data_IF_026230008849
#
_entry.id   IF_026230008849
#
_cell.length_a   1.000
_cell.length_b   1.000
_cell.length_c   1.000
_cell.angle_alpha   90.00
_cell.angle_beta   90.00
_cell.angle_gamma   90.00
#
_symmetry.space_group_name_H-M   'P 1'
#
loop_
_entity.id
_entity.type
_entity.pdbx_description
1 polymer ?
#
# COMPACT_ATOMS: atom_id res chain seq x y z
N UNK A 1 -15.40 6.16 -0.31
CA UNK A 1 -14.46 4.95 0.20
C UNK A 1 -13.34 5.18 -0.60
N UNK A 2 -11.51 5.20 0.08
CA UNK A 2 -11.21 6.39 -0.44
C UNK A 2 -9.60 5.41 -0.60
N UNK A 3 -9.89 4.09 -0.21
CA UNK A 3 -8.37 3.42 -0.11
C UNK A 3 -9.55 1.90 -0.53
N UNK A 4 -8.45 0.82 -1.30
CA UNK A 4 -8.67 -0.66 -1.76
C UNK A 4 -8.05 -1.70 -1.30
N UNK A 5 -8.57 -2.55 -1.29
CA UNK A 5 -7.11 -3.94 -0.88
C UNK A 5 -7.12 -4.14 -2.14
N UNK A 6 -5.33 -4.48 -2.00
CA UNK A 6 -4.73 -5.12 -2.93
C UNK A 6 -4.00 -5.97 -2.38
N UNK A 7 -3.34 -6.81 -3.89
CA UNK A 7 -2.85 -8.29 -3.58
C UNK A 7 -1.66 -8.37 -4.65
N UNK A 8 -0.38 -8.28 -4.91
CA UNK A 8 0.75 -9.15 -5.58
C UNK A 8 0.45 -10.37 -5.66
N UNK A 9 0.42 -10.71 -7.28
CA UNK A 9 0.21 -11.90 -7.60
C UNK A 9 1.56 -11.96 -8.76
N UNK A 10 1.35 -13.67 -9.38
CA UNK A 10 2.36 -13.37 -10.47
C UNK A 10 2.21 -12.57 -11.41
N UNK A 11 1.33 -12.06 -12.03
CA UNK A 11 0.65 -11.41 -13.15
C UNK A 11 0.54 -9.46 -12.44
N UNK A 12 0.69 -9.50 -11.47
CA UNK A 12 0.85 -8.03 -11.02
C UNK A 12 0.21 -7.84 -9.88
N UNK A 13 -0.17 -6.62 -9.32
CA UNK A 13 -1.14 -6.00 -8.96
C UNK A 13 -2.23 -5.89 -9.09
N UNK A 14 -3.25 -6.90 -8.10
CA UNK A 14 -4.73 -6.89 -8.37
C UNK A 14 -5.07 -6.18 -7.50
N UNK A 15 -6.28 -4.64 -7.42
CA UNK A 15 -6.83 -4.00 -6.76
C UNK A 15 -8.26 -4.31 -6.66
N UNK A 16 -9.07 -4.73 -5.70
CA UNK A 16 -10.55 -4.92 -5.70
C UNK A 16 -10.89 -3.45 -5.09
N UNK A 17 -11.56 -2.91 -6.43
CA UNK A 17 -12.35 -1.50 -6.54
C UNK A 17 -13.31 -2.08 -6.25
N UNK A 18 -14.29 -3.19 -5.68
CA UNK A 18 -15.80 -3.37 -5.27
C UNK A 18 -15.71 -3.24 -4.03
N UNK A 19 -14.88 -3.61 -3.19
CA UNK A 19 -14.43 -3.28 -1.94
C UNK A 19 -13.85 -2.22 -1.29
N UNK A 20 -14.53 -0.79 -1.10
CA UNK A 20 -13.98 0.34 -0.99
C UNK A 20 -13.69 0.36 0.73
N UNK A 21 -12.62 0.30 1.55
CA UNK A 21 -12.49 0.50 2.59
C UNK A 21 -12.23 1.80 3.19
N UNK A 22 -12.36 2.50 4.66
CA UNK A 22 -11.75 3.36 5.30
C UNK A 22 -10.06 3.23 5.61
N UNK A 23 -10.05 4.26 6.30
CA UNK A 23 -8.59 4.56 6.54
C UNK A 23 -8.08 3.63 7.93
N UNK A 24 -8.73 3.21 8.60
CA UNK A 24 -8.79 2.61 10.06
C UNK A 24 -8.49 1.04 9.11
N UNK A 25 -9.38 1.12 8.59
CA UNK A 25 -9.42 -0.53 7.80
C UNK A 25 -8.11 -0.66 6.95
N UNK A 26 -7.44 -0.06 6.24
CA UNK A 26 -6.50 -0.17 5.77
C UNK A 26 -5.10 0.20 6.22
N UNK A 27 -4.97 0.92 7.44
CA UNK A 27 -4.01 0.56 8.37
C UNK A 27 -3.95 -0.76 8.94
N UNK A 28 -4.89 -1.23 9.22
CA UNK A 28 -5.02 -2.66 10.28
C UNK A 28 -4.76 -3.48 9.07
N UNK A 29 -5.04 -3.62 7.59
CA UNK A 29 -4.44 -4.26 6.56
C UNK A 29 -3.00 -4.29 6.36
N UNK A 30 -2.57 -2.86 6.41
CA UNK A 30 -1.10 -3.07 6.23
C UNK A 30 0.19 -3.29 7.52
N UNK A 31 -0.59 -3.27 8.89
CA UNK A 31 0.20 -3.61 9.93
C UNK A 31 0.00 -5.64 9.75
N UNK A 32 -0.91 -5.63 9.37
CA UNK A 32 -1.06 -7.34 8.84
C UNK A 32 0.19 -7.84 8.37
N UNK A 33 0.72 -7.05 7.27
CA UNK A 33 1.36 -7.37 6.03
C UNK A 33 0.24 -7.65 4.91
N UNK A 34 -0.69 -7.21 5.13
CA UNK A 34 -1.84 -7.14 3.47
C UNK A 34 -1.25 -5.76 3.25
N UNK A 35 -1.83 -5.73 1.73
CA UNK A 35 -1.47 -4.80 0.76
C UNK A 35 -2.87 -3.64 0.52
N UNK A 36 -2.75 -2.53 0.26
CA UNK A 36 -3.77 -1.62 -0.09
C UNK A 36 -3.59 -0.60 -1.39
N UNK A 37 -4.27 -0.02 -1.94
CA UNK A 37 -4.15 0.56 -3.04
C UNK A 37 -4.96 2.40 -2.85
N UNK A 38 -4.57 3.24 -3.26
CA UNK A 38 -5.05 4.77 -3.54
C UNK A 38 -4.46 5.02 -4.13
N UNK A 39 -4.83 6.61 -3.82
CA UNK A 39 -4.06 8.02 -4.58
C UNK A 39 -2.54 7.96 -3.73
N UNK A 40 -1.98 8.87 -4.84
CA UNK A 40 -0.34 8.93 -4.42
C UNK A 40 -0.41 9.77 -2.87
N UNK A 41 -1.38 10.98 -2.68
CA UNK A 41 -2.05 11.80 -1.91
C UNK A 41 -1.90 11.17 -0.62
N UNK A 42 -3.10 10.09 -0.70
CA UNK A 42 -3.71 9.48 0.59
C UNK A 42 -2.31 8.23 1.14
N UNK A 43 -1.45 7.49 -0.21
CA UNK A 43 -0.68 6.46 0.14
C UNK A 43 0.62 7.34 0.86
N UNK A 44 0.78 8.74 0.68
CA UNK A 44 1.96 9.25 1.17
C UNK A 44 1.23 9.44 2.76
N UNK A 45 -0.15 9.66 2.88
CA UNK A 45 -0.38 10.22 4.21
C UNK A 45 -0.12 8.58 5.12
N UNK A 46 -0.66 7.28 4.60
CA UNK A 46 -0.62 6.28 5.26
C UNK A 46 1.03 6.07 5.48
N UNK A 47 1.70 6.13 4.72
CA UNK A 47 3.51 6.34 4.58
C UNK A 47 3.73 6.79 6.31
N UNK A 48 3.34 8.37 6.22
CA UNK A 48 3.83 9.20 6.99
C UNK A 48 3.48 8.53 8.61
N UNK A 49 2.10 7.97 8.67
CA UNK A 49 1.73 7.77 9.55
C UNK A 49 2.21 6.48 10.42
N UNK A 50 2.25 5.45 9.58
CA UNK A 50 3.25 4.82 10.04
C UNK A 50 4.28 4.15 10.53
N UNK A 51 4.95 5.51 9.18
CA UNK A 51 6.20 5.97 9.73
C UNK A 51 6.44 6.48 11.43
N UNK A 52 5.56 7.37 11.92
CA UNK A 52 5.74 7.88 12.85
C UNK A 52 5.43 6.62 14.14
N UNK A 53 4.35 5.68 14.03
CA UNK A 53 4.57 4.54 14.89
C UNK A 53 5.64 3.92 14.98
N UNK A 54 6.23 3.06 14.08
CA UNK A 54 7.63 2.65 13.90
C UNK A 54 8.15 2.12 12.47
N UNK A 55 7.28 2.29 11.21
CA UNK A 55 8.06 1.87 10.07
C UNK A 55 9.02 2.77 9.47
N UNK A 56 9.84 2.62 8.74
CA UNK A 56 10.36 3.28 7.49
C UNK A 56 9.94 2.90 6.09
N UNK A 57 8.83 3.98 5.96
CA UNK A 57 7.86 3.75 4.40
C UNK A 57 8.79 5.01 3.36
N UNK A 58 9.32 3.78 2.51
CA UNK A 58 9.79 4.91 1.27
C UNK A 58 8.95 4.47 -0.25
N UNK A 59 9.17 5.40 -1.06
CA UNK A 59 8.46 5.10 -2.37
C UNK A 59 9.51 4.80 -3.03
N UNK A 60 9.18 3.36 -3.27
CA UNK A 60 10.67 2.81 -4.55
C UNK A 60 9.38 2.23 -5.74
N UNK A 61 10.40 2.18 -6.80
CA UNK A 61 9.62 2.14 -8.06
C UNK A 61 9.56 0.72 -8.82
N UNK A 62 9.94 -0.39 -7.92
CA UNK A 62 9.93 -2.13 -8.59
C UNK A 62 9.44 -3.10 -7.55
N UNK A 63 8.19 -3.20 -8.37
CA UNK A 63 7.63 -4.36 -7.76
C UNK A 63 7.04 -5.10 -9.20
N UNK A 64 6.94 -6.67 -9.32
CA UNK A 64 6.22 -7.25 -10.34
C UNK A 64 4.52 -6.29 -10.69
N UNK A 65 4.82 -6.26 -11.58
CA UNK A 65 3.48 -5.60 -12.08
C UNK A 65 3.51 -3.95 -12.28
N UNK A 66 4.89 -2.90 -11.69
CA UNK A 66 5.31 -1.96 -12.37
C UNK A 66 3.66 -0.54 -11.53
N UNK A 67 3.46 -0.85 -10.46
CA UNK A 67 2.88 -0.13 -9.67
C UNK A 67 3.71 0.75 -8.83
N UNK A 68 4.11 1.94 -8.80
CA UNK A 68 4.44 2.72 -7.70
C UNK A 68 3.84 2.47 -6.21
N UNK A 69 4.68 2.27 -5.01
CA UNK A 69 4.20 1.74 -4.04
C UNK A 69 5.22 2.29 -2.96
N UNK A 70 4.41 2.78 -2.06
CA UNK A 70 5.66 2.50 -0.50
C UNK A 70 5.53 1.35 0.43
N UNK A 71 6.73 0.81 0.33
CA UNK A 71 6.98 -0.58 1.48
C UNK A 71 7.98 -0.07 2.89
N UNK A 72 7.91 -0.69 3.51
CA UNK A 72 8.54 -0.61 4.73
C UNK A 72 9.75 -1.19 4.86
N UNK A 73 11.16 -0.50 4.62
CA UNK A 73 12.57 -0.88 4.54
C UNK A 73 12.82 -2.10 5.46
N UNK A 74 13.04 -1.79 6.80
CA UNK A 74 12.68 -1.99 7.77
C UNK A 74 11.77 -3.75 7.85
N UNK A 75 11.44 -3.72 7.08
CA UNK A 75 10.58 -5.12 6.78
C UNK A 75 9.77 -5.52 8.01
N UNK A 76 9.46 -4.44 8.83
CA UNK A 76 8.26 -4.70 9.67
C UNK A 76 7.05 -4.95 9.82
N UNK A 77 6.04 -4.02 8.69
CA UNK A 77 5.13 -4.62 7.90
C UNK A 77 6.02 -5.07 6.68
N UNK A 78 5.14 -6.55 5.66
CA UNK A 78 5.62 -6.86 4.81
C UNK A 78 4.81 -6.52 3.77
N UNK A 79 3.92 -5.61 4.03
CA UNK A 79 2.69 -4.97 2.99
C UNK A 79 3.14 -3.45 2.16
N UNK A 80 2.23 -3.99 1.43
CA UNK A 80 3.05 -2.17 0.32
C UNK A 80 1.92 -1.48 0.08
N UNK A 81 2.10 -0.30 0.44
CA UNK A 81 0.82 0.71 -0.17
C UNK A 81 1.33 1.56 -1.92
N UNK A 82 -0.14 0.78 -2.23
CA UNK A 82 -0.09 0.76 -4.11
C UNK A 82 -0.59 2.40 -4.52
N UNK A 83 0.08 3.10 -5.68
CA UNK A 83 -0.28 3.84 -5.88
C UNK A 83 -0.25 4.08 -7.41
N UNK A 84 -1.18 5.26 -8.54
CA UNK A 84 -0.87 5.64 -9.85
C UNK A 84 -1.03 4.11 -10.80
N UNK A 85 -0.76 4.23 -11.97
CA UNK A 85 -0.50 3.18 -12.58
C UNK A 85 0.78 2.50 -12.80
N UNK A 86 -0.20 1.22 -13.73
CA UNK A 86 1.25 0.10 -14.17
C UNK A 86 2.20 0.54 -14.86
N UNK A 87 3.52 0.55 -14.77
CA UNK A 87 4.62 0.99 -15.88
C UNK A 87 5.17 -0.38 -16.53
#
# INVERSE_FOLDING_TARGET
MDYYPAQITSKGVEIDRRHGIDKARAIQRLKNGEDVYTTKSKANTLANELSQGQGTWKDDAHVIGGYRHYHDVCHRYRSHIFFGEPH
#
